data_IF_419047898443
#
_entry.id   IF_419047898443
#
_cell.length_a   1.000
_cell.length_b   1.000
_cell.length_c   1.000
_cell.angle_alpha   90.00
_cell.angle_beta   90.00
_cell.angle_gamma   90.00
#
_symmetry.space_group_name_H-M   'P 1'
#
loop_
_entity.id
_entity.type
_entity.pdbx_description
1 polymer ?
#
# COMPACT_ATOMS: atom_id res chain seq x y z
N UNK A 1 -9.83 2.69 13.05
CA UNK A 1 -8.59 3.88 13.73
C UNK A 1 -7.57 5.09 12.60
N UNK A 2 -7.62 6.01 12.89
CA UNK A 2 -7.44 7.38 11.99
C UNK A 2 -6.34 7.14 12.24
N UNK A 3 -5.54 7.96 10.89
CA UNK A 3 -3.80 8.36 10.70
C UNK A 3 -3.36 9.08 12.63
N UNK A 4 -4.10 9.88 13.17
CA UNK A 4 -4.14 10.48 14.60
C UNK A 4 -3.79 9.63 15.38
N UNK A 5 -5.08 8.63 15.78
CA UNK A 5 -4.87 7.58 16.33
C UNK A 5 -3.75 6.75 16.28
N UNK A 6 -3.29 6.79 15.49
CA UNK A 6 -2.08 5.99 14.86
C UNK A 6 -0.80 6.52 15.41
N UNK A 7 -0.89 7.55 15.15
CA UNK A 7 0.22 8.77 15.30
C UNK A 7 0.65 7.99 16.92
N UNK A 8 -0.62 8.33 17.82
CA UNK A 8 -0.77 8.74 19.29
C UNK A 8 -0.16 7.10 19.67
N UNK A 9 -0.87 5.90 19.02
CA UNK A 9 -0.35 4.91 19.80
C UNK A 9 1.25 4.32 19.20
N UNK A 10 1.66 4.92 18.44
CA UNK A 10 2.73 4.80 18.22
C UNK A 10 3.87 5.79 18.78
N UNK A 11 3.48 6.89 18.97
CA UNK A 11 4.51 7.65 20.19
C UNK A 11 4.10 6.88 21.23
N UNK A 12 3.33 6.56 22.14
CA UNK A 12 3.38 5.66 23.49
C UNK A 12 4.09 4.32 23.43
N UNK A 13 3.54 3.57 22.40
CA UNK A 13 4.58 2.50 21.99
C UNK A 13 6.23 2.35 22.50
N UNK A 14 6.61 3.27 21.19
CA UNK A 14 7.78 3.74 21.01
C UNK A 14 8.57 4.57 22.20
N UNK A 15 7.86 5.39 23.14
CA UNK A 15 8.04 6.27 24.08
C UNK A 15 8.88 7.63 23.16
N UNK A 16 8.10 7.89 22.62
CA UNK A 16 8.34 8.86 21.90
C UNK A 16 7.68 10.01 21.39
N UNK A 17 7.86 11.18 21.32
CA UNK A 17 6.51 12.40 20.35
C UNK A 17 5.99 12.09 19.66
N UNK A 18 4.62 12.60 19.54
CA UNK A 18 3.70 12.59 18.07
C UNK A 18 4.06 13.41 17.06
N UNK A 19 5.13 14.42 17.37
CA UNK A 19 5.55 14.85 16.38
C UNK A 19 6.90 13.96 15.31
N UNK A 20 7.42 13.19 16.23
CA UNK A 20 8.00 12.33 16.05
C UNK A 20 7.69 11.06 15.73
N UNK A 21 6.82 10.61 16.15
CA UNK A 21 5.59 9.25 15.47
C UNK A 21 5.29 9.85 14.40
N UNK A 22 4.80 10.73 13.97
CA UNK A 22 4.20 11.30 12.73
C UNK A 22 5.11 11.26 11.38
N UNK A 23 6.58 11.94 11.64
CA UNK A 23 7.75 12.10 10.99
C UNK A 23 7.39 10.62 10.57
N UNK A 24 7.78 9.57 11.41
CA UNK A 24 8.53 8.80 11.23
C UNK A 24 7.16 7.52 10.56
N UNK A 25 5.92 7.99 10.95
CA UNK A 25 5.00 7.27 9.60
C UNK A 25 4.98 7.72 8.78
N UNK A 26 4.98 9.23 8.19
CA UNK A 26 5.47 9.64 6.79
C UNK A 26 6.27 9.45 6.15
N UNK A 27 7.58 9.21 6.89
CA UNK A 27 8.67 8.37 6.18
C UNK A 27 8.16 7.18 5.38
N UNK A 28 7.88 6.25 6.21
CA UNK A 28 7.40 5.21 6.00
C UNK A 28 6.24 4.86 4.35
N UNK A 29 5.55 5.70 4.94
CA UNK A 29 4.71 5.55 3.70
C UNK A 29 5.18 6.53 2.44
N UNK A 30 5.71 7.32 2.71
CA UNK A 30 6.85 7.98 1.43
C UNK A 30 7.70 7.21 0.90
N UNK A 31 8.29 6.17 1.92
CA UNK A 31 9.23 5.16 1.26
C UNK A 31 8.63 4.08 0.61
N UNK A 32 7.51 3.28 0.84
CA UNK A 32 6.79 2.55 0.50
C UNK A 32 6.25 3.38 -1.01
N UNK A 33 5.87 4.28 -1.22
CA UNK A 33 5.92 5.13 -2.13
C UNK A 33 6.78 5.58 -3.70
N UNK A 34 8.02 5.31 -2.86
CA UNK A 34 9.51 5.56 -4.19
C UNK A 34 9.45 4.31 -4.18
N UNK A 35 9.39 3.39 -3.07
CA UNK A 35 10.16 2.00 -4.06
C UNK A 35 8.82 1.01 -4.91
N UNK A 36 8.11 1.28 -4.58
CA UNK A 36 6.70 0.83 -5.61
C UNK A 36 6.97 1.51 -6.96
N UNK A 37 7.10 3.21 -6.73
CA UNK A 37 6.99 3.72 -8.04
C UNK A 37 8.58 3.18 -8.80
N UNK A 38 9.60 2.66 -8.22
CA UNK A 38 10.74 1.89 -9.05
C UNK A 38 10.20 0.52 -9.39
N UNK A 39 9.18 -0.10 -8.83
CA UNK A 39 9.09 -1.29 -9.33
C UNK A 39 9.23 -2.65 -8.24
N UNK A 40 10.07 -1.61 -7.02
CA UNK A 40 10.62 -2.62 -5.92
C UNK A 40 9.61 -2.97 -4.93
N UNK A 41 9.63 -3.93 -4.07
CA UNK A 41 8.66 -4.23 -2.80
C UNK A 41 8.85 -3.79 -1.97
N UNK A 42 8.31 -3.83 -0.79
CA UNK A 42 8.81 -3.28 0.72
C UNK A 42 8.05 -4.58 1.23
N UNK A 43 9.02 -5.70 1.91
CA UNK A 43 8.45 -6.91 2.32
C UNK A 43 8.74 -6.36 3.84
N UNK A 44 8.05 -6.93 4.98
CA UNK A 44 7.73 -6.36 6.26
C UNK A 44 7.44 -7.50 6.97
N UNK A 45 8.76 -8.56 7.58
CA UNK A 45 8.46 -9.84 7.92
C UNK A 45 7.39 -9.85 9.24
N UNK A 46 6.39 -11.02 8.95
CA UNK A 46 5.50 -11.32 9.63
C UNK A 46 4.17 -10.49 9.28
N UNK A 47 4.46 -9.22 8.85
CA UNK A 47 3.35 -8.48 8.99
C UNK A 47 2.43 -8.61 7.15
N UNK A 48 3.50 -8.58 5.71
CA UNK A 48 2.91 -8.42 4.66
C UNK A 48 3.95 -8.16 4.04
N UNK A 49 3.70 -7.68 2.28
CA UNK A 49 4.32 -7.27 1.66
C UNK A 49 3.64 -6.38 0.44
N UNK A 50 4.12 -5.01 0.66
CA UNK A 50 3.66 -3.90 -0.74
C UNK A 50 4.46 -4.54 -1.81
N UNK A 51 3.76 -4.47 -2.90
CA UNK A 51 4.40 -4.44 -4.28
C UNK A 51 3.34 -4.00 -5.50
N UNK A 52 3.74 -4.38 -6.52
CA UNK A 52 3.33 -3.91 -8.19
C UNK A 52 2.79 -5.12 -8.97
N UNK A 53 1.52 -4.81 -8.97
CA UNK A 53 1.30 -5.66 -9.97
C UNK A 53 0.89 -5.11 -11.55
N UNK A 54 1.21 -5.75 -12.98
CA UNK A 54 1.47 -5.43 -13.91
C UNK A 54 -0.33 -5.73 -14.50
N UNK A 55 -0.86 -5.15 -15.06
CA UNK A 55 -2.05 -5.56 -15.63
C UNK A 55 -1.54 -5.13 -17.10
N UNK A 56 -1.79 -5.92 -18.02
CA UNK A 56 -1.79 -6.10 -19.78
C UNK A 56 -2.80 -5.00 -20.09
N UNK A 57 -2.41 -4.54 -21.42
CA UNK A 57 -3.80 -3.78 -22.04
C UNK A 57 -4.63 -4.90 -22.65
N UNK A 58 -5.81 -4.19 -22.17
CA UNK A 58 -6.98 -5.20 -23.23
C UNK A 58 -8.15 -4.62 -23.57
N UNK A 59 -8.49 -5.40 -24.46
CA UNK A 59 -10.19 -4.85 -24.76
C UNK A 59 -11.60 -5.37 -24.11
N UNK A 60 -12.14 -4.18 -23.59
CA UNK A 60 -13.25 -4.89 -22.56
C UNK A 60 -13.98 -3.77 -23.84
N UNK A 61 -15.50 -4.01 -22.97
CA UNK A 61 -17.06 -3.70 -23.84
C UNK A 61 -17.78 -2.89 -22.77
N UNK A 62 -18.03 -1.35 -23.68
CA UNK A 62 -19.05 -0.75 -22.76
C UNK A 62 -20.32 -1.47 -22.64
N UNK A 63 -20.50 -1.47 -21.29
CA UNK A 63 -21.67 -2.38 -21.28
C UNK A 63 -23.36 -1.98 -22.04
N UNK A 64 -23.29 -0.49 -21.87
CA UNK A 64 -24.49 0.32 -22.38
C UNK A 64 -24.43 0.47 -23.68
N UNK A 65 -23.03 0.53 -24.38
CA UNK A 65 -23.23 0.93 -25.95
C UNK A 65 -23.07 -0.52 -26.59
N UNK A 66 -22.14 -1.60 -25.84
CA UNK A 66 -21.65 -2.83 -26.37
C UNK A 66 -20.63 -2.47 -27.15
N UNK A 67 -20.01 -1.44 -27.60
CA UNK A 67 -18.72 -0.87 -28.18
C UNK A 67 -17.54 -1.56 -27.52
N UNK A 68 -16.34 -2.05 -28.19
CA UNK A 68 -15.11 -1.92 -27.29
C UNK A 68 -14.24 -0.56 -27.43
N UNK A 69 -13.75 -1.38 -26.38
CA UNK A 69 -13.10 -0.03 -25.49
C UNK A 69 -11.58 -0.58 -25.24
N UNK A 70 -11.01 -0.16 -25.48
CA UNK A 70 -8.84 -0.38 -24.97
C UNK A 70 -9.02 0.33 -23.53
N UNK A 71 -8.49 -0.80 -23.03
CA UNK A 71 -7.88 -0.68 -21.67
C UNK A 71 -6.51 -0.31 -21.30
N UNK A 72 -5.68 0.88 -21.11
CA UNK A 72 -4.50 0.74 -21.31
C UNK A 72 -3.77 -0.35 -20.18
N UNK A 73 -2.54 -0.82 -20.50
CA UNK A 73 -1.36 -1.61 -19.55
C UNK A 73 -1.73 -0.43 -18.09
N UNK A 74 -1.38 -0.75 -17.24
CA UNK A 74 -1.00 0.31 -15.84
C UNK A 74 -0.66 -0.95 -15.04
N UNK A 75 0.04 0.11 -13.58
CA UNK A 75 0.71 -0.77 -12.55
C UNK A 75 -0.66 -0.49 -11.63
N UNK A 76 -0.47 -1.38 -10.34
CA UNK A 76 -1.34 -1.58 -9.33
C UNK A 76 -0.34 -1.66 -8.36
N UNK A 77 -0.35 -0.85 -6.87
CA UNK A 77 0.13 -1.26 -5.65
C UNK A 77 -0.66 -2.53 -5.05
N UNK A 78 0.02 -3.19 -4.74
CA UNK A 78 -1.14 -4.28 -4.05
C UNK A 78 -0.09 -4.53 -2.62
N UNK A 79 -0.87 -5.18 -1.48
CA UNK A 79 -0.46 -5.53 -0.56
C UNK A 79 -0.77 -7.09 -0.36
N UNK A 80 -0.05 -7.94 -0.23
CA UNK A 80 0.10 -9.18 0.36
C UNK A 80 -0.04 -9.45 1.92
N UNK A 81 -1.00 -9.80 3.09
CA UNK A 81 -0.64 -9.95 3.63
C UNK A 81 -0.14 -11.07 4.30
N UNK A 82 1.32 -11.05 5.25
CA UNK A 82 1.84 -11.94 5.65
C UNK A 82 1.38 -12.49 6.72
N UNK A 83 1.74 -13.85 7.10
CA UNK A 83 1.12 -15.29 8.73
C UNK A 83 0.90 -14.09 9.58
N UNK A 84 1.59 -13.72 9.96
CA UNK A 84 1.63 -12.54 11.63
C UNK A 84 0.24 -11.62 11.51
N UNK A 85 -0.18 -11.07 10.22
CA UNK A 85 -1.64 -10.44 10.26
C UNK A 85 -2.46 -11.03 10.33
N UNK A 86 -2.26 -12.31 9.44
CA UNK A 86 -3.70 -13.25 9.02
C UNK A 86 -4.06 -13.96 10.45
N UNK A 87 -3.04 -14.38 11.02
CA UNK A 87 -3.02 -14.93 12.45
C UNK A 87 -4.07 -13.71 13.16
N UNK A 88 -3.93 -12.65 12.97
CA UNK A 88 -4.17 -11.34 14.29
C UNK A 88 -5.39 -11.55 13.96
N UNK A 89 -6.19 -11.87 13.05
CA UNK A 89 -7.64 -11.42 12.67
C UNK A 89 -8.47 -12.78 12.33
#
# INVERSE_FOLDING_TARGET
>A
MTKQELVAKMAADANISKKEAEAALNSFVASVKESLGKGESVSLVGFGTFGVSHRNARKGRNPQTGAEINIPARRVPTFKAGKGLKDAV
#
